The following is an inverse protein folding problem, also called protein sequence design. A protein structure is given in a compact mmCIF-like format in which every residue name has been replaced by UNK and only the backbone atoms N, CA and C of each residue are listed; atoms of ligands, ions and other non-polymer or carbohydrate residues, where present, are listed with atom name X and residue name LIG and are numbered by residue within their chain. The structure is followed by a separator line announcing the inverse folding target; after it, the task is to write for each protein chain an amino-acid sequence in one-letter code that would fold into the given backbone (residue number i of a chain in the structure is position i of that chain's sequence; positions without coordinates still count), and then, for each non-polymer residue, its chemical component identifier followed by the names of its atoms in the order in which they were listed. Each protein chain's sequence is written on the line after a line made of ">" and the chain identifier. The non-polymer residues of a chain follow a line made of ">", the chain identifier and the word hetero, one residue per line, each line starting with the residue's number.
data_IF_269886609701
#
_entry.id   IF_269886609701
#
_cell.length_a   1.000
_cell.length_b   1.000
_cell.length_c   1.000
_cell.angle_alpha   90.00
_cell.angle_beta   90.00
_cell.angle_gamma   90.00
#
_symmetry.space_group_name_H-M   'P 1'
#
loop_
_entity.id
_entity.type
_entity.pdbx_description
1 polymer ?
#
# COMPACT_ATOMS: atom_id res chain seq x y z
N UNK A 1 -15.32 -53.25 9.30
CA UNK A 1 -15.04 -52.69 10.36
C UNK A 1 -14.07 -51.48 10.43
N UNK A 2 -14.56 -50.38 10.56
CA UNK A 2 -13.76 -49.14 10.21
C UNK A 2 -12.52 -49.15 11.31
N UNK A 3 -11.47 -49.18 10.48
CA UNK A 3 -10.52 -49.20 11.08
C UNK A 3 -10.07 -47.46 12.04
N UNK A 4 -9.97 -47.30 12.72
CA UNK A 4 -9.09 -45.71 12.98
C UNK A 4 -8.27 -45.47 11.88
N UNK A 5 -8.46 -43.89 11.45
CA UNK A 5 -7.70 -43.78 10.42
C UNK A 5 -6.76 -43.13 11.43
N UNK A 6 -5.24 -43.89 10.98
CA UNK A 6 -3.99 -43.32 11.73
C UNK A 6 -3.84 -41.36 11.80
N UNK A 7 -4.74 -41.21 11.26
CA UNK A 7 -4.76 -39.54 10.93
C UNK A 7 -5.38 -38.69 11.88
N UNK A 8 -6.71 -39.67 12.54
CA UNK A 8 -7.01 -39.15 13.63
C UNK A 8 -6.57 -39.08 15.23
N UNK A 9 -5.69 -40.35 15.36
CA UNK A 9 -4.54 -40.37 16.00
C UNK A 9 -3.77 -39.16 16.75
N UNK A 10 -2.88 -38.50 15.44
CA UNK A 10 -2.09 -38.03 14.94
C UNK A 10 -2.90 -36.64 15.10
N UNK A 11 -3.76 -35.96 14.61
CA UNK A 11 -4.61 -34.81 15.15
C UNK A 11 -4.72 -34.50 16.29
N UNK A 12 -5.03 -35.66 17.08
CA UNK A 12 -4.92 -35.32 18.57
C UNK A 12 -3.72 -35.63 19.55
N UNK A 13 -3.04 -35.88 18.99
CA UNK A 13 -1.41 -35.53 19.85
C UNK A 13 -0.78 -33.91 19.24
N UNK A 14 -1.44 -33.55 17.98
CA UNK A 14 -1.22 -32.41 17.77
C UNK A 14 -2.13 -30.93 17.83
N UNK A 15 -3.36 -31.83 18.75
CA UNK A 15 -4.04 -30.89 19.47
C UNK A 15 -5.22 -30.25 18.29
N UNK A 16 -5.02 -30.43 17.15
CA UNK A 16 -5.98 -30.50 15.63
C UNK A 16 -7.53 -30.66 15.99
N UNK A 17 -7.75 -31.63 16.93
CA UNK A 17 -9.08 -31.96 17.16
C UNK A 17 -10.22 -31.15 17.54
N UNK A 18 -11.96 -31.01 16.99
CA UNK A 18 -12.76 -30.61 17.20
C UNK A 18 -13.27 -31.37 18.22
N UNK A 19 -14.28 -30.55 19.34
CA UNK A 19 -14.85 -31.28 20.01
C UNK A 19 -15.52 -32.66 19.82
N UNK A 20 -16.19 -32.64 19.01
CA UNK A 20 -16.96 -33.88 18.19
C UNK A 20 -15.89 -35.23 17.98
N UNK A 21 -14.80 -34.82 17.24
CA UNK A 21 -14.23 -35.78 17.13
C UNK A 21 -13.03 -36.02 18.39
N UNK A 22 -13.23 -35.61 19.35
CA UNK A 22 -12.71 -36.01 20.75
C UNK A 22 -13.80 -37.04 21.33
N UNK A 23 -15.07 -36.48 21.36
CA UNK A 23 -16.01 -37.37 21.59
C UNK A 23 -16.02 -38.78 21.24
N UNK A 24 -15.90 -38.64 19.39
CA UNK A 24 -16.15 -40.14 18.93
C UNK A 24 -14.74 -41.02 19.25
N UNK A 25 -13.50 -40.02 19.23
CA UNK A 25 -12.18 -40.68 19.71
C UNK A 25 -11.91 -41.29 20.74
N UNK A 26 -12.85 -40.73 21.91
CA UNK A 26 -12.98 -41.39 23.15
C UNK A 26 -13.94 -42.75 23.46
N UNK A 27 -15.32 -42.97 22.64
CA UNK A 27 -15.74 -43.88 21.95
C UNK A 27 -15.04 -44.71 22.05
N UNK A 28 -14.21 -44.75 20.89
CA UNK A 28 -13.18 -45.36 20.15
C UNK A 28 -12.08 -46.29 21.21
N UNK A 29 -11.60 -45.27 21.84
CA UNK A 29 -10.93 -46.21 22.70
C UNK A 29 -11.20 -46.60 23.87
N UNK A 30 -12.34 -46.66 24.28
CA UNK A 30 -12.95 -47.40 25.17
C UNK A 30 -13.71 -48.95 24.68
N UNK A 31 -14.13 -48.93 23.18
CA UNK A 31 -14.79 -49.89 22.91
C UNK A 31 -12.87 -50.93 22.30
N UNK A 32 -12.30 -50.40 21.86
CA UNK A 32 -11.27 -51.34 21.19
C UNK A 32 -9.53 -50.61 22.30
N UNK A 33 -9.25 -51.95 22.96
CA UNK A 33 -7.97 -51.95 23.37
C UNK A 33 -6.60 -51.13 22.95
N UNK A 34 -6.84 -51.96 21.47
CA UNK A 34 -5.98 -51.99 20.51
C UNK A 34 -5.82 -50.89 20.47
N UNK A 35 -6.73 -50.16 19.89
CA UNK A 35 -6.64 -48.27 19.96
C UNK A 35 -5.86 -47.23 20.70
N UNK A 36 -6.36 -48.26 21.96
CA UNK A 36 -5.92 -47.16 23.32
C UNK A 36 -4.27 -47.39 23.56
N UNK A 37 -3.65 -48.64 22.94
CA UNK A 37 -2.43 -49.15 23.37
C UNK A 37 -1.47 -48.46 22.17
N UNK A 38 -1.80 -48.28 20.76
CA UNK A 38 -1.47 -47.64 20.05
C UNK A 38 -1.85 -46.15 20.09
N UNK A 39 -2.63 -45.81 20.64
CA UNK A 39 -2.50 -44.40 21.15
C UNK A 39 -1.27 -43.84 22.23
N UNK A 40 -1.32 -44.57 23.28
CA UNK A 40 -0.38 -44.45 24.23
C UNK A 40 1.10 -44.76 23.79
N UNK A 41 1.34 -45.78 22.34
CA UNK A 41 2.69 -45.57 21.87
C UNK A 41 2.99 -44.34 21.34
N UNK A 42 2.20 -43.60 20.22
CA UNK A 42 2.46 -42.93 19.68
C UNK A 42 2.53 -41.69 20.98
N UNK A 43 2.19 -41.32 21.71
CA UNK A 43 2.26 -40.09 22.98
C UNK A 43 3.61 -40.43 23.39
N UNK A 44 4.18 -41.41 23.28
CA UNK A 44 5.11 -41.89 24.57
C UNK A 44 6.35 -41.62 23.08
N UNK A 45 5.92 -41.95 21.96
CA UNK A 45 6.88 -41.41 20.73
C UNK A 45 7.14 -39.69 20.74
N UNK A 46 6.16 -39.22 20.94
CA UNK A 46 5.86 -37.71 21.03
C UNK A 46 7.02 -37.45 22.18
N UNK A 47 6.81 -37.32 23.21
CA UNK A 47 7.44 -37.01 24.00
C UNK A 47 8.98 -37.65 24.17
N UNK A 48 9.18 -38.23 23.50
CA UNK A 48 10.83 -38.89 23.40
C UNK A 48 11.23 -38.01 22.72
N UNK A 49 10.93 -37.42 21.26
CA UNK A 49 11.24 -36.80 20.06
C UNK A 49 11.09 -35.17 20.69
N UNK A 50 10.42 -34.84 21.63
CA UNK A 50 10.38 -33.57 22.13
C UNK A 50 11.41 -33.34 22.77
N UNK A 51 12.17 -34.53 23.55
CA UNK A 51 13.71 -34.86 24.72
C UNK A 51 14.54 -35.05 23.74
N UNK A 52 14.45 -35.20 22.29
CA UNK A 52 15.76 -35.38 22.06
C UNK A 52 16.58 -34.56 21.82
N UNK A 53 18.20 -34.13 21.91
CA UNK A 53 19.22 -33.20 22.16
C UNK A 53 18.86 -32.58 20.50
N UNK A 54 19.00 -31.29 20.85
CA UNK A 54 18.66 -30.67 19.55
C UNK A 54 20.04 -29.97 19.36
N UNK A 55 20.21 -30.32 17.75
CA UNK A 55 21.24 -29.86 17.08
C UNK A 55 21.55 -28.31 17.14
N UNK A 56 22.80 -27.47 17.61
CA UNK A 56 22.91 -26.02 17.25
C UNK A 56 22.51 -26.04 15.84
N UNK A 57 21.76 -25.12 15.75
CA UNK A 57 22.30 -24.39 13.98
C UNK A 57 23.57 -23.94 13.94
N UNK A 58 23.96 -24.40 12.78
CA UNK A 58 25.54 -23.40 12.14
C UNK A 58 25.13 -22.06 12.50
N UNK A 59 26.67 -21.54 12.73
CA UNK A 59 26.73 -20.02 12.77
C UNK A 59 26.23 -19.34 11.63
N UNK A 60 25.72 -18.29 11.54
CA UNK A 60 24.87 -17.37 10.53
C UNK A 60 23.90 -17.97 9.96
N UNK A 61 23.16 -19.12 10.38
CA UNK A 61 21.59 -19.09 9.79
C UNK A 61 20.94 -17.89 9.93
N UNK A 62 20.65 -17.74 11.08
CA UNK A 62 19.59 -16.50 11.13
C UNK A 62 20.25 -15.19 9.91
N UNK A 63 21.42 -14.98 9.60
CA UNK A 63 21.88 -14.23 9.05
C UNK A 63 21.32 -14.48 7.78
N UNK A 64 21.83 -15.61 7.04
CA UNK A 64 20.79 -16.07 6.03
C UNK A 64 19.68 -16.22 5.24
N UNK A 65 18.73 -16.51 6.45
CA UNK A 65 17.32 -16.70 6.75
C UNK A 65 17.07 -15.11 6.45
N UNK A 66 17.47 -14.22 7.08
CA UNK A 66 17.34 -12.85 7.60
C UNK A 66 17.29 -12.23 6.02
N UNK A 67 18.46 -12.53 5.62
CA UNK A 67 18.65 -12.07 4.23
C UNK A 67 18.00 -12.33 3.27
N UNK A 68 17.67 -13.29 3.30
CA UNK A 68 16.62 -13.74 1.97
C UNK A 68 15.32 -13.38 2.23
N UNK A 69 15.38 -13.18 3.48
CA UNK A 69 13.44 -12.36 3.80
C UNK A 69 13.61 -11.15 3.29
N UNK A 70 14.78 -10.72 3.94
CA UNK A 70 14.46 -8.87 3.92
C UNK A 70 14.79 -8.74 2.26
N UNK A 71 15.56 -9.52 1.17
CA UNK A 71 15.65 -9.57 -0.02
C UNK A 71 14.66 -9.81 -0.73
N UNK A 72 13.29 -10.39 -0.16
CA UNK A 72 11.90 -10.91 -0.49
C UNK A 72 11.29 -9.31 -0.30
N UNK A 73 11.39 -8.72 0.18
CA UNK A 73 10.89 -7.40 0.67
C UNK A 73 11.28 -6.10 -0.22
N UNK A 74 10.29 -5.80 -1.05
CA UNK A 74 10.75 -5.08 -1.71
C UNK A 74 10.93 -3.71 -1.48
N UNK A 75 12.29 -3.06 -1.34
CA UNK A 75 12.48 -1.73 -0.17
C UNK A 75 11.67 -1.09 -0.92
N UNK A 76 10.52 -0.47 0.25
CA UNK A 76 9.34 0.31 0.44
C UNK A 76 10.43 1.73 -0.07
N UNK A 77 10.15 2.57 -0.72
CA UNK A 77 10.18 4.22 -1.44
C UNK A 77 11.73 3.63 -1.93
N UNK A 78 11.35 3.81 -3.56
CA UNK A 78 12.23 4.01 -4.65
C UNK A 78 11.39 5.39 -4.41
N UNK A 79 12.38 6.63 -4.16
CA UNK A 79 12.26 7.45 -4.35
C UNK A 79 11.65 8.02 -5.59
N UNK A 80 10.04 8.14 -5.65
CA UNK A 80 9.27 8.38 -6.45
C UNK A 80 9.93 9.98 -7.02
N UNK A 81 10.75 10.11 -8.15
CA UNK A 81 11.05 11.34 -8.67
C UNK A 81 10.07 11.79 -9.28
N UNK A 82 9.19 11.43 -10.19
CA UNK A 82 7.79 12.16 -10.38
C UNK A 82 6.75 12.78 -9.69
N UNK A 83 6.51 12.31 -8.15
CA UNK A 83 5.70 13.36 -7.52
C UNK A 83 6.44 14.59 -7.12
N UNK A 84 7.85 14.81 -7.05
CA UNK A 84 8.79 15.61 -6.85
C UNK A 84 8.52 16.38 -8.31
N UNK A 85 8.76 16.04 -9.30
CA UNK A 85 8.75 16.16 -10.86
C UNK A 85 7.20 17.19 -11.06
N UNK A 86 6.04 16.63 -10.70
CA UNK A 86 4.79 16.87 -10.74
C UNK A 86 4.95 18.57 -9.22
N UNK A 87 5.09 17.96 -8.42
CA UNK A 87 4.83 18.99 -7.21
C UNK A 87 5.29 20.58 -8.27
N UNK A 88 7.09 20.34 -7.98
CA UNK A 88 7.93 21.15 -8.80
C UNK A 88 7.19 21.54 -10.33
N UNK A 89 6.54 21.08 -10.77
CA UNK A 89 6.01 21.96 -12.35
C UNK A 89 4.58 23.02 -11.58
N UNK A 90 3.78 22.30 -10.28
CA UNK A 90 2.60 22.93 -10.03
C UNK A 90 3.28 24.12 -9.39
N UNK A 91 4.20 24.09 -8.44
CA UNK A 91 5.07 25.17 -7.79
C UNK A 91 5.55 26.61 -9.13
N UNK A 92 6.12 26.06 -9.66
CA UNK A 92 6.58 26.63 -10.99
C UNK A 92 5.58 28.05 -11.53
N UNK A 93 4.07 26.51 -12.04
CA UNK A 93 2.89 26.77 -12.56
C UNK A 93 2.40 28.54 -11.95
N UNK A 94 2.33 28.30 -10.50
CA UNK A 94 1.28 29.11 -9.72
C UNK A 94 2.99 30.36 -9.37
N UNK A 95 3.40 30.61 -9.27
CA UNK A 95 4.58 30.95 -9.47
C UNK A 95 4.70 32.14 -10.39
N UNK A 96 4.87 31.06 -11.97
CA UNK A 96 4.96 31.79 -12.45
C UNK A 96 3.25 32.95 -13.28
N UNK A 97 2.34 32.41 -12.82
CA UNK A 97 1.10 33.23 -12.63
C UNK A 97 1.05 34.29 -11.33
N UNK A 98 1.28 33.99 -10.71
CA UNK A 98 1.77 35.57 -9.94
C UNK A 98 2.18 36.19 -9.99
N UNK A 99 3.35 36.03 -10.58
CA UNK A 99 4.32 37.13 -11.44
C UNK A 99 3.64 37.48 -12.43
N UNK A 100 3.31 37.18 -13.42
CA UNK A 100 2.15 37.78 -14.05
C UNK A 100 1.89 38.65 -14.05
N UNK A 101 0.68 38.32 -12.73
CA UNK A 101 -0.42 39.28 -12.51
C UNK A 101 0.37 40.28 -11.55
N UNK A 102 1.04 40.49 -10.75
CA UNK A 102 1.91 41.16 -10.38
C UNK A 102 2.17 42.47 -11.03
N UNK A 103 2.95 42.07 -12.04
CA UNK A 103 3.07 42.95 -13.53
C UNK A 103 2.75 43.04 -14.52
N UNK A 104 1.36 42.67 -14.47
CA UNK A 104 -0.06 43.06 -15.35
C UNK A 104 -0.38 43.97 -15.00
N UNK A 105 -0.96 44.42 -13.46
CA UNK A 105 -1.14 45.59 -12.35
C UNK A 105 -0.51 46.70 -12.76
N UNK A 106 -1.31 47.10 -13.81
CA UNK A 106 -1.00 49.03 -14.30
C UNK A 106 -2.18 49.53 -13.32
N UNK A 107 -1.63 50.12 -12.37
CA UNK A 107 -2.37 50.92 -11.41
C UNK A 107 -3.10 52.17 -12.20
N UNK A 108 -4.54 52.46 -12.25
CA UNK A 108 -5.47 53.12 -12.80
C UNK A 108 -5.51 54.01 -12.10
N UNK A 109 -4.57 55.34 -11.77
CA UNK A 109 -4.14 56.42 -11.13
C UNK A 109 -6.18 56.77 -11.58
N UNK A 110 -6.70 56.59 -10.21
CA UNK A 110 -8.00 57.64 -9.92
C UNK A 110 -8.05 57.15 -8.21
N UNK A 111 -7.89 58.32 -7.75
CA UNK A 111 -8.19 59.12 -6.02
C UNK A 111 -8.60 57.75 -5.11
N UNK A 112 -8.63 58.80 -4.22
CA UNK A 112 -8.95 58.67 -2.45
C UNK A 112 -9.02 57.33 -1.50
N UNK A 113 -8.13 57.62 -1.07
CA UNK A 113 -8.65 57.38 0.56
C UNK A 113 -9.41 56.60 1.23
N UNK A 114 -9.58 55.47 2.17
CA UNK A 114 -10.02 55.46 2.75
C UNK A 114 -9.55 54.36 3.65
N UNK A 115 -9.53 53.86 4.48
CA UNK A 115 -8.37 52.84 5.70
C UNK A 115 -9.81 51.57 5.52
N UNK A 116 -9.58 51.02 4.52
CA UNK A 116 -10.33 49.34 3.89
C UNK A 116 -10.02 48.00 4.71
N UNK A 117 -10.21 47.84 5.70
CA UNK A 117 -10.03 46.73 6.39
C UNK A 117 -9.56 45.00 5.40
N UNK A 118 -8.99 44.27 5.52
CA UNK A 118 -8.53 43.44 5.21
C UNK A 118 -9.70 42.72 4.27
N UNK A 119 -10.53 42.41 5.11
CA UNK A 119 -11.74 41.73 4.70
C UNK A 119 -12.50 42.70 2.62
N UNK A 120 -12.15 43.85 3.08
CA UNK A 120 -12.55 44.61 1.62
C UNK A 120 -11.58 44.56 0.46
N UNK A 121 -10.17 44.06 0.73
CA UNK A 121 -9.04 44.14 -0.06
C UNK A 121 -9.58 42.61 -0.46
N UNK A 122 -9.71 41.88 0.45
CA UNK A 122 -9.05 40.60 -0.44
C UNK A 122 -11.18 40.19 -0.72
N UNK A 123 -11.86 41.21 -0.66
CA UNK A 123 -13.16 41.04 -1.34
C UNK A 123 -13.31 41.52 -2.64
N UNK A 124 -12.63 43.04 -3.10
CA UNK A 124 -12.04 43.44 -3.95
C UNK A 124 -10.87 42.46 -5.41
N UNK A 125 -9.96 41.64 -4.58
CA UNK A 125 -9.27 40.78 -4.85
C UNK A 125 -9.85 39.96 -5.34
N UNK A 126 -10.75 39.05 -4.90
CA UNK A 126 -11.84 37.66 -5.52
C UNK A 126 -12.59 38.67 -6.26
N UNK A 127 -13.21 39.40 -6.71
CA UNK A 127 -14.37 39.94 -7.51
C UNK A 127 -13.38 40.67 -8.95
N UNK A 128 -12.25 41.30 -8.60
CA UNK A 128 -11.69 41.52 -9.41
C UNK A 128 -10.90 40.26 -10.16
N UNK A 129 -9.82 39.37 -9.55
CA UNK A 129 -9.55 38.03 -10.04
C UNK A 129 -10.68 37.15 -10.97
N UNK A 130 -11.55 36.87 -10.45
CA UNK A 130 -13.03 36.46 -10.98
C UNK A 130 -13.12 37.03 -12.05
N UNK A 131 -12.97 38.47 -12.07
CA UNK A 131 -13.09 38.97 -13.61
C UNK A 131 -12.42 38.65 -14.28
N UNK A 132 -11.24 38.88 -14.03
CA UNK A 132 -10.22 38.51 -14.64
C UNK A 132 -10.19 36.93 -14.79
N UNK A 133 -10.41 35.81 -14.26
CA UNK A 133 -10.52 34.30 -14.66
C UNK A 133 -11.77 34.52 -15.75
N UNK A 134 -12.36 35.25 -15.99
CA UNK A 134 -13.56 35.01 -17.03
C UNK A 134 -13.20 35.67 -17.88
N UNK A 135 -11.79 37.04 -18.09
CA UNK A 135 -11.35 37.56 -19.38
C UNK A 135 -10.35 36.34 -20.14
N UNK A 136 -9.59 35.89 -18.68
CA UNK A 136 -8.91 35.10 -19.27
C UNK A 136 -9.37 33.32 -20.33
N UNK A 137 -10.36 32.83 -19.80
CA UNK A 137 -11.75 32.14 -20.38
C UNK A 137 -11.88 32.39 -21.47
N UNK A 138 -12.67 34.03 -21.00
CA UNK A 138 -12.75 34.45 -23.28
C UNK A 138 -11.60 35.11 -24.13
N UNK A 139 -10.64 34.42 -23.59
CA UNK A 139 -9.50 35.55 -24.47
C UNK A 139 -8.65 34.52 -24.91
N UNK A 140 -8.56 34.40 -26.49
CA UNK A 140 -7.96 33.48 -27.16
C UNK A 140 -6.54 32.65 -26.81
N UNK A 141 -5.93 32.49 -25.53
CA UNK A 141 -5.06 32.26 -24.66
C UNK A 141 -5.95 30.97 -24.03
N UNK A 142 -7.24 31.31 -23.58
CA UNK A 142 -7.60 29.71 -23.06
C UNK A 142 -7.44 28.30 -23.28
N UNK A 143 -7.54 28.58 -24.92
CA UNK A 143 -7.28 27.33 -25.67
C UNK A 143 -5.34 26.58 -25.50
N UNK A 144 -4.84 27.87 -24.98
CA UNK A 144 -3.66 27.24 -24.79
C UNK A 144 -3.19 27.02 -23.57
N UNK A 145 -3.51 27.36 -22.68
CA UNK A 145 -3.60 27.11 -20.85
C UNK A 145 -4.49 25.99 -21.07
N UNK A 146 -5.55 25.36 -21.38
CA UNK A 146 -6.33 24.10 -21.43
C UNK A 146 -5.85 23.11 -21.91
N UNK A 147 -4.95 23.38 -23.81
CA UNK A 147 -4.11 22.51 -23.81
C UNK A 147 -2.63 22.32 -23.10
N UNK A 148 -2.23 23.19 -22.65
CA UNK A 148 -0.93 22.47 -21.63
C UNK A 148 -1.44 21.83 -20.65
N UNK A 149 -2.46 22.34 -19.63
CA UNK A 149 -3.21 21.07 -19.05
C UNK A 149 -3.59 20.09 -19.46
N UNK A 150 -4.22 19.63 -20.11
CA UNK A 150 -4.30 18.37 -20.68
C UNK A 150 -3.07 17.70 -21.55
N UNK A 151 -2.22 18.20 -21.93
CA UNK A 151 -1.08 17.78 -22.03
C UNK A 151 -0.19 17.21 -20.55
N UNK A 152 -0.25 17.87 -19.76
CA UNK A 152 0.13 17.42 -18.33
C UNK A 152 -0.43 16.12 -17.85
N UNK A 153 -2.18 16.20 -18.06
CA UNK A 153 -2.96 15.06 -17.69
C UNK A 153 -2.42 13.80 -18.47
N UNK A 154 -2.34 13.88 -20.02
CA UNK A 154 -1.88 12.78 -20.81
C UNK A 154 -0.69 12.31 -20.23
N UNK A 155 0.42 12.89 -20.14
CA UNK A 155 1.22 12.47 -19.14
C UNK A 155 1.38 11.93 -18.02
N UNK A 156 0.64 12.37 -17.18
CA UNK A 156 0.45 11.91 -16.03
C UNK A 156 -0.72 10.31 -16.43
N UNK A 157 -1.49 10.25 -16.92
CA UNK A 157 -2.30 9.08 -17.56
C UNK A 157 -1.28 7.72 -18.54
N UNK A 158 -0.44 8.65 -18.95
CA UNK A 158 0.28 7.57 -19.62
C UNK A 158 1.21 7.13 -18.34
N UNK A 159 2.06 7.46 -17.51
CA UNK A 159 2.56 6.78 -16.58
C UNK A 159 2.48 6.08 -15.42
N UNK A 160 0.99 6.23 -15.42
CA UNK A 160 -0.26 5.18 -14.71
C UNK A 160 -0.01 3.96 -15.17
N UNK A 161 -0.60 4.32 -16.37
CA UNK A 161 -0.90 3.40 -17.31
C UNK A 161 0.65 2.49 -17.24
N UNK A 162 2.10 3.15 -17.13
CA UNK A 162 2.94 1.92 -17.34
C UNK A 162 3.50 1.87 -16.10
N UNK A 163 2.85 2.15 -14.91
CA UNK A 163 3.24 1.71 -13.48
C UNK A 163 2.35 0.33 -13.71
N UNK A 164 1.14 0.76 -13.59
CA UNK A 164 0.46 -0.43 -13.56
C UNK A 164 1.26 -1.85 -14.09
N UNK A 165 1.13 -1.41 -15.86
CA UNK A 165 2.10 -2.59 -16.54
C UNK A 165 2.73 -2.95 -15.96
N UNK A 166 3.97 -2.79 -15.44
CA UNK A 166 4.86 -2.63 -14.83
C UNK A 166 4.99 -3.49 -13.50
N UNK A 167 4.06 -2.86 -12.82
CA UNK A 167 3.54 -3.54 -11.48
C UNK A 167 3.20 -4.99 -11.99
N UNK A 168 2.18 -5.48 -12.40
CA UNK A 168 1.05 -6.56 -13.26
C UNK A 168 2.54 -7.94 -13.58
N UNK A 169 3.34 -6.91 -14.72
CA UNK A 169 4.84 -7.90 -14.94
C UNK A 169 5.27 -8.56 -13.54
N UNK A 170 5.79 -7.74 -12.71
CA UNK A 170 6.37 -8.12 -11.37
C UNK A 170 5.78 -9.13 -10.84
N UNK A 171 4.57 -8.69 -10.56
CA UNK A 171 3.43 -9.82 -9.67
C UNK A 171 3.61 -11.20 -10.79
N UNK A 172 3.57 -11.24 -12.00
CA UNK A 172 3.23 -13.07 -12.65
C UNK A 172 4.58 -13.23 -12.86
N UNK A 173 5.57 -12.85 -12.35
CA UNK A 173 6.93 -12.86 -12.89
C UNK A 173 7.13 -13.70 -11.07
N UNK A 174 6.64 -13.69 -10.05
CA UNK A 174 6.57 -13.94 -8.83
C UNK A 174 5.61 -15.32 -8.39
N UNK A 175 4.66 -15.08 -9.32
CA UNK A 175 3.85 -16.54 -9.08
C UNK A 175 4.25 -17.54 -10.01
N UNK A 176 5.13 -17.46 -10.73
CA UNK A 176 6.45 -18.44 -11.79
C UNK A 176 7.34 -18.85 -11.26
#
# INVERSE_FOLDING_TARGET
>A
MKQINDDLLNKYIDGELTRQEIDELEYFISTDPSSLEKLKTLKMVDEVLKKMQRDKAPANVTKRVMSQITSAIPDKYNKNHFFVIIISFFVLTIIGLLSYILTSYVPSQNTSSYSNTVIEKINLFILSGVGQFTSIIGGNNFHLIVASIMLIVMFTIYFLFESHKSFKKKLDSVVH
#
